data_IF_106845045837
#
_entry.id   IF_106845045837
#
_cell.length_a   1.000
_cell.length_b   1.000
_cell.length_c   1.000
_cell.angle_alpha   90.00
_cell.angle_beta   90.00
_cell.angle_gamma   90.00
#
_symmetry.space_group_name_H-M   'P 1'
#
loop_
_entity.id
_entity.type
_entity.pdbx_description
1 polymer ?
#
# COMPACT_ATOMS: atom_id res chain seq x y z
N UNK A 1 29.56 12.12 -0.26
CA UNK A 1 29.49 10.75 -0.85
C UNK A 1 28.27 10.37 0.21
N UNK A 2 26.90 9.43 -0.40
CA UNK A 2 26.17 8.69 0.21
C UNK A 2 26.61 7.55 0.61
N UNK A 3 26.60 7.31 1.93
CA UNK A 3 26.83 5.95 2.50
C UNK A 3 26.14 5.08 2.14
N UNK A 4 26.75 3.83 1.68
CA UNK A 4 24.61 3.08 1.20
C UNK A 4 24.89 2.08 2.23
N UNK A 5 25.49 1.99 3.81
CA UNK A 5 25.18 1.35 4.64
C UNK A 5 23.30 1.89 5.20
N UNK A 6 23.78 3.65 5.31
CA UNK A 6 22.31 4.51 5.75
C UNK A 6 21.65 3.62 4.57
N UNK A 7 21.49 3.98 3.05
CA UNK A 7 20.52 3.59 2.31
C UNK A 7 19.92 2.46 2.29
N UNK A 8 20.45 1.76 2.88
CA UNK A 8 20.29 0.00 3.27
C UNK A 8 19.22 0.18 4.29
N UNK A 9 19.75 0.48 5.41
CA UNK A 9 18.58 0.57 6.81
C UNK A 9 17.21 1.24 6.16
N UNK A 10 17.95 2.74 5.18
CA UNK A 10 16.43 3.12 4.68
C UNK A 10 15.49 2.37 3.76
N UNK A 11 15.76 1.46 3.27
CA UNK A 11 15.16 0.66 2.19
C UNK A 11 14.57 -0.38 3.55
N UNK A 12 15.32 -0.71 4.31
CA UNK A 12 14.43 -1.39 5.20
C UNK A 12 13.41 -1.47 5.82
N UNK A 13 14.14 -0.23 6.65
CA UNK A 13 12.71 0.66 7.51
C UNK A 13 11.41 0.63 6.77
N UNK A 14 11.38 1.43 5.48
CA UNK A 14 10.53 1.91 4.51
C UNK A 14 9.79 0.63 4.42
N UNK A 15 10.40 -0.72 3.67
CA UNK A 15 9.89 -2.12 3.62
C UNK A 15 9.01 -2.56 5.04
N UNK A 16 9.58 -2.56 5.85
CA UNK A 16 9.26 -3.07 7.50
C UNK A 16 8.45 -1.76 7.75
N UNK A 17 8.03 -0.48 7.75
CA UNK A 17 6.39 0.54 7.87
C UNK A 17 6.28 -0.01 7.00
N UNK A 18 5.92 -0.34 5.52
CA UNK A 18 5.13 -0.81 4.75
C UNK A 18 4.19 -1.97 5.18
N UNK A 19 4.94 -3.41 5.58
CA UNK A 19 4.45 -4.33 6.19
C UNK A 19 3.73 -4.65 7.24
N UNK A 20 4.21 -3.53 8.57
CA UNK A 20 3.45 -3.39 9.55
C UNK A 20 1.90 -2.65 9.14
N UNK A 21 2.18 -1.23 8.43
CA UNK A 21 0.46 -0.70 8.28
C UNK A 21 -0.15 -1.41 6.97
N UNK A 22 0.33 -3.12 6.31
CA UNK A 22 -0.89 -3.61 5.55
C UNK A 22 -1.04 -4.43 6.23
N UNK A 23 -0.14 -5.10 7.09
CA UNK A 23 -0.80 -5.81 8.36
C UNK A 23 -1.79 -5.07 9.09
N UNK A 24 -1.97 -4.16 9.68
CA UNK A 24 -3.22 -3.63 10.63
C UNK A 24 -3.90 -3.18 9.34
N UNK A 25 -4.16 -2.81 7.96
CA UNK A 25 -5.84 -2.49 7.31
C UNK A 25 -6.75 -2.91 7.42
N UNK A 26 -7.03 -4.01 7.66
CA UNK A 26 -8.31 -4.66 8.13
C UNK A 26 -8.67 -3.80 9.46
N UNK A 27 -8.13 -3.06 10.47
CA UNK A 27 -8.60 -2.50 11.51
C UNK A 27 -8.70 -1.12 10.93
N UNK A 28 -7.74 -0.73 10.56
CA UNK A 28 -7.94 0.59 9.48
C UNK A 28 -9.63 0.51 8.63
N UNK A 29 -10.05 -0.31 8.06
CA UNK A 29 -10.63 -0.38 7.00
C UNK A 29 -12.15 -0.04 7.76
N UNK A 30 -12.66 -0.54 9.25
CA UNK A 30 -13.72 -0.10 10.12
C UNK A 30 -13.93 1.12 9.61
N UNK A 31 -13.25 2.23 9.23
CA UNK A 31 -13.94 3.31 9.21
C UNK A 31 -12.97 4.07 7.46
N UNK A 32 -14.17 4.69 6.47
CA UNK A 32 -13.73 5.05 5.32
C UNK A 32 -12.28 5.55 5.27
N UNK A 33 -12.61 6.52 6.17
CA UNK A 33 -11.45 7.78 5.93
C UNK A 33 -9.99 7.28 6.06
N UNK A 34 -10.04 6.39 7.11
CA UNK A 34 -8.70 5.81 7.92
C UNK A 34 -8.38 5.10 7.15
N UNK A 35 -9.24 4.31 6.22
CA UNK A 35 -8.57 2.98 5.08
C UNK A 35 -8.37 3.34 3.88
N UNK A 36 -8.66 4.60 3.28
CA UNK A 36 -8.10 5.66 2.48
C UNK A 36 -6.95 6.10 2.79
N UNK A 37 -6.57 6.98 4.28
CA UNK A 37 -5.30 7.65 4.84
C UNK A 37 -4.40 6.68 4.84
N UNK A 38 -4.65 5.30 5.45
CA UNK A 38 -3.09 4.35 5.72
C UNK A 38 -3.36 4.04 3.92
N UNK A 39 -4.04 3.17 2.93
CA UNK A 39 -3.82 2.80 1.76
C UNK A 39 -2.93 3.73 1.04
N UNK A 40 -3.23 5.00 1.38
CA UNK A 40 -2.42 6.22 0.88
C UNK A 40 -0.54 6.27 1.34
N UNK A 41 -0.73 6.19 2.51
CA UNK A 41 0.38 6.14 3.21
C UNK A 41 1.41 5.03 2.84
N UNK A 42 0.69 4.02 2.72
CA UNK A 42 1.27 2.35 2.34
C UNK A 42 1.83 2.74 0.79
N UNK A 43 0.81 3.22 -0.25
CA UNK A 43 1.38 3.26 -1.27
C UNK A 43 2.51 4.28 -1.90
N UNK A 44 2.62 5.45 -0.78
CA UNK A 44 4.11 6.53 -1.03
C UNK A 44 4.60 6.06 0.05
N UNK A 45 4.74 5.01 0.90
CA UNK A 45 6.18 4.30 1.30
C UNK A 45 6.45 3.19 0.56
N UNK A 46 5.55 2.95 -0.37
CA UNK A 46 6.06 1.50 -1.21
C UNK A 46 6.88 1.92 -2.54
N UNK A 47 6.12 3.18 -2.80
CA UNK A 47 7.38 3.86 -3.73
C UNK A 47 8.29 4.22 -3.53
N UNK A 48 8.66 4.55 -2.28
CA UNK A 48 9.67 5.72 -2.27
C UNK A 48 10.62 4.34 -1.63
N UNK A 49 9.79 3.41 -1.15
CA UNK A 49 10.80 1.62 -0.92
C UNK A 49 11.58 1.42 -2.75
N UNK A 50 10.74 1.32 -3.41
CA UNK A 50 10.96 1.46 -4.41
C UNK A 50 12.03 2.11 -5.52
N UNK A 51 11.88 3.37 -5.53
CA UNK A 51 13.27 4.06 -5.56
C UNK A 51 14.31 3.75 -4.96
N UNK A 52 14.48 3.63 -3.76
CA UNK A 52 15.32 3.82 -2.95
C UNK A 52 15.98 2.39 -2.75
N UNK A 53 15.32 1.19 -3.59
CA UNK A 53 15.75 -0.05 -3.62
C UNK A 53 16.31 0.15 -4.78
N UNK A 54 15.85 0.94 -5.98
CA UNK A 54 16.00 0.91 -7.53
C UNK A 54 17.69 1.13 -7.35
N UNK A 55 17.65 2.90 -6.63
CA UNK A 55 18.77 3.46 -6.28
C UNK A 55 20.23 2.99 -5.72
N UNK A 56 19.86 1.84 -4.66
CA UNK A 56 20.93 1.18 -4.06
C UNK A 56 21.62 0.81 -4.71
N UNK A 57 21.63 -0.53 -5.45
CA UNK A 57 23.21 -1.20 -6.31
C UNK A 57 23.78 -0.12 -6.61
N UNK A 58 23.31 1.26 -7.53
CA UNK A 58 24.37 2.00 -7.74
C UNK A 58 25.48 2.40 -6.84
N UNK A 59 25.20 2.36 -6.04
CA UNK A 59 26.15 2.80 -4.40
C UNK A 59 27.13 1.65 -3.74
N UNK A 60 26.57 0.18 -4.61
CA UNK A 60 27.43 -0.83 -4.18
C UNK A 60 26.66 -1.20 -2.96
N UNK A 61 25.69 -0.78 -2.80
CA UNK A 61 24.90 -1.39 -1.47
C UNK A 61 24.19 -2.76 -1.81
N UNK A 62 24.09 -3.87 -0.52
CA UNK A 62 23.13 -4.63 -0.57
C UNK A 62 22.70 -5.30 0.40
N UNK A 63 21.05 -5.85 -0.13
CA UNK A 63 20.25 -5.91 0.62
C UNK A 63 20.63 -7.54 1.53
N UNK A 64 20.30 -7.69 2.39
CA UNK A 64 20.88 -8.86 3.06
C UNK A 64 22.00 -9.62 2.48
N UNK A 65 22.97 -9.02 2.53
CA UNK A 65 24.07 -9.61 1.90
C UNK A 65 24.10 -10.09 0.24
N UNK A 66 23.28 -9.26 -0.15
CA UNK A 66 22.60 -9.83 -1.98
C UNK A 66 22.42 -8.47 -2.38
N UNK A 67 23.34 -8.33 -3.45
CA UNK A 67 23.66 -7.31 -4.40
C UNK A 67 22.16 -7.54 -5.92
N UNK A 68 21.66 -8.70 -6.24
CA UNK A 68 20.67 -8.79 -6.74
C UNK A 68 19.20 -8.78 -6.19
N UNK A 69 18.59 -9.22 -5.16
CA UNK A 69 17.71 -9.00 -4.39
C UNK A 69 16.69 -7.69 -4.36
N UNK A 70 18.05 -6.42 -4.87
CA UNK A 70 16.72 -4.60 -4.73
C UNK A 70 16.49 -4.75 -5.88
N UNK A 71 16.73 -5.00 -6.71
CA UNK A 71 15.80 -4.86 -8.17
C UNK A 71 14.23 -5.46 -8.73
N UNK A 72 14.75 -6.62 -7.94
CA UNK A 72 13.05 -7.30 -8.03
C UNK A 72 12.19 -6.90 -6.75
N UNK A 73 12.52 -6.83 -6.05
CA UNK A 73 11.70 -6.42 -4.57
C UNK A 73 11.42 -4.90 -5.07
N UNK A 74 12.47 -3.92 -6.13
CA UNK A 74 11.71 -2.82 -6.02
C UNK A 74 10.28 -2.92 -7.06
N UNK A 75 10.66 -3.74 -7.85
CA UNK A 75 9.20 -4.01 -8.95
C UNK A 75 8.13 -4.18 -7.70
N UNK A 76 8.41 -5.31 -6.96
CA UNK A 76 7.58 -5.94 -5.83
C UNK A 76 6.50 -5.19 -5.24
N UNK A 77 7.14 -3.66 -4.96
CA UNK A 77 7.35 -2.91 -4.08
C UNK A 77 6.11 -2.08 -4.96
N UNK A 78 6.29 -1.96 -6.56
CA UNK A 78 5.45 -1.17 -7.31
C UNK A 78 4.09 -1.48 -7.10
N UNK A 79 4.66 -3.63 -7.53
CA UNK A 79 2.94 -4.25 -7.69
C UNK A 79 2.10 -4.01 -6.33
N UNK A 80 3.09 -3.88 -5.52
CA UNK A 80 1.68 -3.45 -3.59
C UNK A 80 1.66 -2.40 -3.90
N UNK A 81 2.20 -1.66 -4.46
CA UNK A 81 1.46 0.17 -4.18
C UNK A 81 0.31 0.48 -4.51
N UNK A 82 0.52 -0.36 -6.13
CA UNK A 82 -0.53 -0.14 -7.17
C UNK A 82 -2.04 -0.86 -6.63
N UNK A 83 -1.44 -2.24 -5.95
CA UNK A 83 -2.59 -2.87 -5.34
C UNK A 83 -3.29 -2.31 -4.03
N UNK A 84 -2.46 -1.40 -3.16
CA UNK A 84 -2.92 -0.57 -1.98
C UNK A 84 -3.61 -0.05 -2.71
N UNK A 85 -3.73 0.94 -3.68
CA UNK A 85 -4.76 1.91 -4.20
C UNK A 85 -6.16 1.46 -4.58
N UNK A 86 -6.21 -0.31 -5.30
CA UNK A 86 -7.76 -0.94 -4.78
C UNK A 86 -8.32 -0.73 -3.77
N UNK A 87 -9.29 -0.24 -3.48
CA UNK A 87 -9.72 -0.28 -1.97
C UNK A 87 -10.69 -1.49 -1.85
N UNK A 88 -10.18 -2.03 -1.08
CA UNK A 88 -10.79 -2.98 0.11
C UNK A 88 -12.38 -3.22 0.47
N UNK A 89 -12.79 -1.75 0.69
CA UNK A 89 -14.53 -1.40 1.10
C UNK A 89 -15.08 -1.20 -0.06
N UNK A 90 -14.93 -1.37 -1.54
CA UNK A 90 -14.79 -1.26 -2.63
C UNK A 90 -16.59 -1.33 -2.45
N UNK A 91 -17.20 0.60 -2.95
CA UNK A 91 -18.42 1.27 -3.35
C UNK A 91 -19.53 0.00 -3.27
N UNK A 92 -20.41 -0.27 -2.59
CA UNK A 92 -21.08 -1.28 -3.38
C UNK A 92 -22.18 -0.55 -4.44
N UNK A 93 -21.58 -0.69 -5.05
CA UNK A 93 -22.80 -0.73 -6.66
C UNK A 93 -23.86 -2.04 -6.77
N UNK A 94 -23.81 -2.75 -5.66
CA UNK A 94 -24.87 -3.65 -6.49
C UNK A 94 -25.60 -3.68 -5.14
N UNK A 95 -25.98 -2.38 -4.70
CA UNK A 95 -27.37 -2.47 -4.03
C UNK A 95 -28.29 -2.69 -4.91
N UNK A 96 -29.40 -4.10 -4.94
CA UNK A 96 -30.39 -4.60 -5.85
C UNK A 96 -31.27 -3.46 -4.77
N UNK A 97 -32.24 -3.22 -5.65
CA UNK A 97 -33.01 -2.25 -4.70
C UNK A 97 -33.88 -2.78 -3.40
N UNK A 98 -33.57 -2.17 -2.30
CA UNK A 98 -34.04 -2.25 -0.55
C UNK A 98 -35.30 -2.71 -1.02
N UNK A 99 -35.79 -3.70 -0.44
CA UNK A 99 -37.26 -3.98 -1.34
C UNK A 99 -38.27 -2.78 0.34
N UNK A 100 -37.64 -2.64 1.60
CA UNK A 100 -37.97 -1.96 2.36
C UNK A 100 -37.79 -0.11 2.05
N UNK A 101 -37.18 0.18 0.81
CA UNK A 101 -36.83 1.27 0.22
C UNK A 101 -38.00 1.55 -0.99
N UNK A 102 -38.21 0.37 -1.31
CA UNK A 102 -39.40 0.36 -2.77
C UNK A 102 -40.89 0.39 -1.77
N UNK A 103 -41.18 -0.74 -0.94
CA UNK A 103 -42.49 0.28 -0.34
C UNK A 103 -43.00 1.68 0.19
N UNK A 104 -42.10 1.95 0.43
CA UNK A 104 -42.29 3.51 1.05
C UNK A 104 -42.56 4.34 -0.24
N UNK A 105 -41.91 3.96 -1.51
CA UNK A 105 -42.24 4.92 -2.72
C UNK A 105 -43.47 4.59 -3.18
N UNK A 106 -44.58 3.91 -3.08
CA UNK A 106 -45.51 2.93 -3.43
C UNK A 106 -47.07 3.57 -2.27
N UNK A 107 -46.29 4.36 -1.30
CA UNK A 107 -47.49 4.59 -0.63
C UNK A 107 -47.11 6.42 -0.39
N UNK A 108 -46.46 6.52 -1.27
CA UNK A 108 -46.48 8.15 -1.22
C UNK A 108 -46.73 8.49 -2.92
N UNK A 109 -47.17 7.67 -3.51
CA UNK A 109 -47.90 7.44 -4.88
C UNK A 109 -49.30 7.81 -4.37
#
# INVERSE_FOLDING_TARGET
MVDAALVEVLAEVLCATSAVLFTFIATFSRSPQAESIVQNIIFVLLIAAAFVLWWLPTLGGELWGSNYLPRPLALFCVILAVSARMNIKGKNVSFGANPHSIGRMREEE
#
